data_IF_634249143615
#
_entry.id   IF_634249143615
#
_cell.length_a   1.000
_cell.length_b   1.000
_cell.length_c   1.000
_cell.angle_alpha   90.00
_cell.angle_beta   90.00
_cell.angle_gamma   90.00
#
_symmetry.space_group_name_H-M   'P 1'
#
loop_
_entity.id
_entity.type
_entity.pdbx_description
1 polymer ?
#
# COMPACT_ATOMS: atom_id res chain seq x y z
N UNK A 1 3.37 -3.32 -58.31
CA UNK A 1 2.51 -2.79 -57.30
C UNK A 1 3.01 -2.71 -56.37
N UNK A 2 3.60 -2.09 -54.91
CA UNK A 2 3.78 -2.33 -53.74
C UNK A 2 2.51 -1.56 -53.09
N UNK A 3 2.05 -2.35 -51.84
CA UNK A 3 0.76 -1.85 -51.17
C UNK A 3 0.67 -2.28 -49.88
N UNK A 4 1.07 -1.76 -48.81
CA UNK A 4 0.69 -1.74 -47.66
C UNK A 4 0.35 -3.13 -47.15
N UNK A 5 1.94 -2.97 -46.49
CA UNK A 5 2.54 -3.62 -44.88
C UNK A 5 1.16 -4.17 -44.02
N UNK A 6 1.49 -5.65 -44.05
CA UNK A 6 0.51 -5.97 -42.68
C UNK A 6 1.21 -5.82 -41.40
N UNK A 7 1.64 -5.05 -40.75
CA UNK A 7 2.06 -4.77 -39.96
C UNK A 7 1.84 -4.67 -38.43
N UNK A 8 0.61 -5.83 -38.42
CA UNK A 8 0.09 -5.71 -36.80
C UNK A 8 -0.66 -7.06 -36.65
N UNK A 9 -0.57 -7.94 -37.48
CA UNK A 9 -0.91 -9.35 -37.33
C UNK A 9 0.50 -9.76 -35.94
N UNK A 10 -0.17 -10.09 -35.23
CA UNK A 10 0.62 -10.43 -33.95
C UNK A 10 1.00 -9.80 -32.67
N UNK A 11 0.96 -8.86 -32.23
CA UNK A 11 1.25 -7.68 -30.98
C UNK A 11 0.14 -7.89 -30.30
N UNK A 12 -0.59 -8.89 -29.44
CA UNK A 12 -0.79 -8.57 -28.30
C UNK A 12 -1.38 -6.91 -27.71
N UNK A 13 -1.82 -6.60 -28.45
CA UNK A 13 -2.03 -4.86 -27.58
C UNK A 13 -2.62 -5.18 -26.14
N UNK A 14 -1.60 -4.76 -25.03
CA UNK A 14 -1.69 -4.69 -24.03
C UNK A 14 -2.92 -4.06 -23.39
N UNK A 15 -3.66 -4.81 -22.25
CA UNK A 15 -4.79 -4.19 -21.73
C UNK A 15 -4.65 -2.56 -21.01
N UNK A 16 -5.56 -1.84 -22.04
CA UNK A 16 -5.30 -0.44 -21.17
C UNK A 16 -5.36 -0.67 -19.56
N UNK A 17 -4.91 -0.23 -18.58
CA UNK A 17 -4.51 -0.62 -17.04
C UNK A 17 -5.47 0.53 -16.52
N UNK A 18 -6.87 -0.28 -16.13
CA UNK A 18 -8.13 0.45 -15.33
C UNK A 18 -7.36 1.51 -14.55
N UNK A 19 -7.85 2.69 -14.81
CA UNK A 19 -7.99 4.10 -14.22
C UNK A 19 -9.34 4.06 -13.21
N UNK A 20 -8.63 4.71 -12.26
CA UNK A 20 -10.13 4.80 -11.31
C UNK A 20 -10.14 6.72 -11.42
N UNK A 21 -11.31 6.91 -11.64
CA UNK A 21 -12.09 8.62 -11.08
C UNK A 21 -11.97 8.72 -10.03
N UNK A 22 -11.23 9.53 -9.93
CA UNK A 22 -11.20 10.69 -8.15
C UNK A 22 -12.01 11.95 -8.88
N UNK A 23 -12.32 12.66 -7.66
CA UNK A 23 -13.26 13.80 -7.74
C UNK A 23 -12.77 14.62 -6.71
N UNK A 24 -12.41 15.43 -6.74
CA UNK A 24 -12.21 17.26 -6.47
C UNK A 24 -13.43 18.18 -6.49
N UNK A 25 -14.48 18.42 -5.98
CA UNK A 25 -15.62 19.28 -6.22
C UNK A 25 -16.26 19.12 -7.39
N UNK A 26 -16.12 20.16 -8.24
CA UNK A 26 -16.75 19.82 -9.72
C UNK A 26 -15.54 18.88 -10.98
N UNK A 27 -14.25 18.75 -10.04
CA UNK A 27 -13.18 18.11 -11.17
C UNK A 27 -13.34 17.00 -10.64
N UNK A 28 -12.81 16.42 -11.93
CA UNK A 28 -12.26 14.89 -12.07
C UNK A 28 -11.67 14.30 -13.17
N UNK A 29 -10.66 13.39 -12.53
CA UNK A 29 -9.15 13.01 -12.83
C UNK A 29 -9.29 11.51 -13.07
N UNK A 30 -8.77 10.68 -13.52
CA UNK A 30 -8.56 9.49 -14.09
C UNK A 30 -6.99 9.43 -13.49
N UNK A 31 -7.09 8.73 -12.51
CA UNK A 31 -5.31 8.00 -12.17
C UNK A 31 -5.98 6.30 -11.93
N UNK A 32 -3.70 5.98 -12.70
CA UNK A 32 -3.86 4.92 -12.55
C UNK A 32 -3.58 4.06 -11.23
N UNK A 33 -4.54 4.38 -10.81
CA UNK A 33 -4.66 3.69 -8.79
C UNK A 33 -4.11 2.55 -8.20
N UNK A 34 -4.35 1.38 -9.36
CA UNK A 34 -3.91 0.12 -9.33
C UNK A 34 -2.83 -0.61 -9.14
N UNK A 35 -2.11 0.56 -10.21
CA UNK A 35 -0.61 0.62 -10.83
C UNK A 35 0.34 0.87 -9.26
N UNK A 36 -0.36 2.12 -8.68
CA UNK A 36 0.49 2.86 -7.85
C UNK A 36 0.53 2.06 -6.90
N UNK A 37 -0.52 1.35 -6.09
CA UNK A 37 -0.60 0.40 -5.19
C UNK A 37 -0.02 -0.87 -5.50
N UNK A 38 0.18 -1.71 -6.73
CA UNK A 38 0.96 -2.76 -6.96
C UNK A 38 2.23 -2.33 -6.61
N UNK A 39 2.82 -0.86 -6.98
CA UNK A 39 3.94 -0.56 -6.66
C UNK A 39 4.39 -0.41 -5.35
N UNK A 40 3.79 0.54 -4.57
CA UNK A 40 3.86 0.42 -3.07
C UNK A 40 3.67 -0.75 -2.05
N UNK A 41 2.94 -1.69 -2.46
CA UNK A 41 2.31 -3.07 -1.82
C UNK A 41 3.73 -4.10 -2.05
N UNK A 42 4.84 -3.67 -3.30
CA UNK A 42 5.89 -4.73 -3.91
C UNK A 42 7.30 -3.89 -2.74
N UNK A 43 7.13 -2.47 -2.86
CA UNK A 43 7.87 -2.13 -1.97
C UNK A 43 7.82 -2.12 -0.36
N UNK A 44 6.72 -2.19 0.19
CA UNK A 44 6.31 -2.52 1.58
C UNK A 44 7.00 -3.84 1.75
N UNK A 45 6.78 -4.90 1.09
CA UNK A 45 6.67 -6.36 1.08
C UNK A 45 8.55 -6.11 0.97
N UNK A 46 9.35 -5.48 0.07
CA UNK A 46 10.48 -5.86 -0.03
C UNK A 46 11.15 -5.49 1.54
N UNK A 47 10.67 -3.77 2.07
CA UNK A 47 11.29 -3.89 3.71
C UNK A 47 10.49 -4.54 4.78
N UNK A 48 9.33 -5.02 4.56
CA UNK A 48 8.63 -5.92 5.74
C UNK A 48 10.00 -7.37 5.37
N UNK A 49 10.37 -7.70 4.39
CA UNK A 49 11.24 -8.77 4.39
C UNK A 49 12.31 -8.54 5.36
N UNK A 50 12.66 -7.26 4.76
CA UNK A 50 14.30 -6.66 5.80
C UNK A 50 14.21 -6.67 7.29
N UNK A 51 12.64 -6.48 7.92
CA UNK A 51 12.24 -6.26 9.14
C UNK A 51 11.66 -7.59 9.95
N UNK A 52 11.49 -8.71 8.91
CA UNK A 52 11.51 -10.04 9.70
C UNK A 52 12.26 -10.47 10.34
N UNK A 53 11.49 -11.12 11.78
CA UNK A 53 12.09 -11.40 13.06
C UNK A 53 12.54 -10.47 13.85
N UNK A 54 12.92 -9.03 13.60
CA UNK A 54 13.14 -7.84 14.08
C UNK A 54 12.10 -7.24 14.89
N UNK A 55 12.42 -6.33 15.85
CA UNK A 55 11.27 -5.56 16.49
C UNK A 55 10.83 -4.43 16.58
N UNK A 56 9.36 -3.94 15.78
CA UNK A 56 9.23 -3.16 15.24
C UNK A 56 8.27 -2.57 16.13
N UNK A 57 8.16 -0.97 15.82
CA UNK A 57 6.85 -0.65 16.99
C UNK A 57 6.27 0.41 15.55
N UNK A 58 4.74 0.26 15.90
CA UNK A 58 3.48 0.77 15.06
C UNK A 58 2.87 1.78 15.55
N UNK A 59 2.68 3.11 14.48
CA UNK A 59 1.44 4.22 14.79
C UNK A 59 1.00 4.28 13.68
N UNK A 60 -0.16 4.39 14.39
CA UNK A 60 -1.34 4.67 13.31
C UNK A 60 -2.05 6.41 13.69
N UNK A 61 -2.43 7.21 12.53
CA UNK A 61 -3.09 8.55 12.69
C UNK A 61 -4.05 8.27 11.29
N UNK A 62 -5.52 8.99 11.13
CA UNK A 62 -6.26 9.10 10.25
C UNK A 62 -6.79 10.33 10.24
N UNK A 63 -6.59 11.06 9.36
CA UNK A 63 -7.05 12.15 9.11
C UNK A 63 -8.42 12.38 9.20
N UNK A 64 -9.57 11.47 9.38
CA UNK A 64 -11.14 11.03 8.94
C UNK A 64 -12.07 10.69 10.41
N UNK A 65 -11.58 11.18 11.80
CA UNK A 65 -11.77 10.86 12.51
C UNK A 65 -11.78 9.69 13.46
N UNK A 66 -11.22 8.94 13.48
CA UNK A 66 -10.48 7.96 14.33
C UNK A 66 -10.45 8.19 15.94
N UNK A 67 -11.42 7.13 16.47
CA UNK A 67 -11.92 7.82 18.24
C UNK A 67 -10.74 7.44 19.07
N UNK A 68 -9.51 6.71 18.48
CA UNK A 68 -8.16 6.48 19.17
C UNK A 68 -7.21 6.24 18.01
N UNK A 69 -5.95 7.05 18.70
CA UNK A 69 -4.69 6.55 17.70
C UNK A 69 -3.36 5.66 18.42
N UNK A 70 -3.04 5.13 17.47
CA UNK A 70 -1.76 4.22 18.10
C UNK A 70 -0.70 5.02 17.88
N UNK A 71 0.12 4.60 18.95
CA UNK A 71 1.68 5.02 19.31
C UNK A 71 2.25 4.22 19.53
N UNK A 72 3.60 3.67 18.81
CA UNK A 72 4.98 2.95 19.06
C UNK A 72 4.39 1.75 19.92
N UNK A 73 3.67 1.18 19.38
CA UNK A 73 2.73 -0.20 19.92
C UNK A 73 4.19 -1.20 19.37
N UNK A 74 4.65 -1.50 20.27
CA UNK A 74 5.93 -2.91 20.12
C UNK A 74 5.10 -4.34 19.25
N UNK A 75 5.70 -4.70 18.33
CA UNK A 75 5.39 -6.16 17.60
C UNK A 75 7.36 -6.51 17.41
N UNK A 76 7.11 -7.37 19.03
CA UNK A 76 8.65 -8.00 19.01
C UNK A 76 8.64 -9.27 17.93
N UNK A 77 9.76 -9.85 17.57
CA UNK A 77 10.04 -11.19 16.70
C UNK A 77 9.04 -10.72 15.60
N UNK A 78 9.16 -9.58 14.75
CA UNK A 78 7.96 -9.67 13.39
C UNK A 78 8.18 -11.08 12.42
N UNK A 79 6.51 -11.56 12.33
CA UNK A 79 6.98 -12.39 11.32
C UNK A 79 5.76 -11.70 10.19
N UNK A 80 5.75 -12.09 8.82
CA UNK A 80 5.00 -11.25 7.56
C UNK A 80 4.32 -12.76 7.04
N UNK A 81 2.94 -12.54 6.96
CA UNK A 81 2.05 -13.32 6.10
C UNK A 81 1.49 -12.36 4.87
N UNK A 82 1.42 -12.94 3.93
CA UNK A 82 0.51 -12.59 2.68
C UNK A 82 -0.17 -13.39 2.14
N UNK A 83 -1.51 -12.90 2.19
CA UNK A 83 -2.92 -13.19 1.64
C UNK A 83 -3.12 -12.81 0.21
N UNK A 84 -3.58 -13.35 -0.48
CA UNK A 84 -3.66 -12.76 -1.94
C UNK A 84 -5.03 -13.49 -2.29
N UNK A 85 -5.79 -12.10 -3.25
CA UNK A 85 -7.06 -12.79 -3.72
C UNK A 85 -6.80 -13.05 -5.90
N UNK A 86 -5.75 -12.64 -6.04
CA UNK A 86 -4.95 -12.91 -7.07
C UNK A 86 -4.14 -14.15 -7.47
N UNK A 87 -4.57 -15.33 -8.59
CA UNK A 87 -4.11 -16.34 -8.27
C UNK A 87 -2.40 -16.07 -8.72
N UNK A 88 -1.58 -14.62 -9.68
CA UNK A 88 -0.53 -14.57 -9.64
C UNK A 88 0.38 -14.04 -8.70
N UNK A 89 1.16 -14.51 -8.98
CA UNK A 89 2.14 -14.85 -7.92
C UNK A 89 3.33 -13.83 -7.60
N UNK A 90 3.16 -12.80 -8.99
CA UNK A 90 3.72 -11.81 -9.22
C UNK A 90 3.18 -10.23 -9.02
N UNK A 91 1.97 -10.52 -8.84
CA UNK A 91 0.69 -9.21 -7.86
C UNK A 91 1.17 -9.51 -6.43
N UNK A 92 1.72 -7.81 -5.71
CA UNK A 92 1.81 -8.17 -4.23
C UNK A 92 0.68 -8.40 -3.51
N UNK A 93 0.32 -9.49 -2.67
CA UNK A 93 -0.85 -9.51 -1.46
C UNK A 93 -1.63 -8.62 -1.40
N UNK A 94 -2.87 -8.75 -1.70
CA UNK A 94 -4.02 -7.87 -0.78
C UNK A 94 -4.34 -7.54 0.62
N UNK A 95 -3.63 -8.66 1.34
CA UNK A 95 -3.87 -8.38 2.92
C UNK A 95 -2.30 -8.66 3.11
N UNK A 96 -1.55 -8.09 3.64
CA UNK A 96 -0.49 -8.29 5.07
C UNK A 96 -0.99 -8.61 6.45
N UNK A 97 -0.49 -9.59 6.84
CA UNK A 97 -0.20 -9.45 8.37
C UNK A 97 1.11 -9.65 8.68
N UNK A 98 1.41 -8.79 9.68
CA UNK A 98 2.27 -8.66 10.65
C UNK A 98 1.95 -9.01 11.79
N UNK A 99 2.88 -10.10 12.28
CA UNK A 99 2.41 -11.21 13.50
C UNK A 99 3.86 -10.64 14.84
N UNK A 100 3.32 -10.37 15.65
CA UNK A 100 4.53 -10.06 16.94
C UNK A 100 4.13 -11.59 17.56
N UNK A 101 4.92 -11.34 18.80
CA UNK A 101 5.08 -12.29 19.50
C UNK A 101 3.90 -12.12 20.69
N UNK A 102 3.01 -13.73 21.06
CA UNK A 102 2.30 -13.56 22.01
C UNK A 102 0.76 -13.84 20.93
N UNK A 103 0.69 -13.87 19.91
CA UNK A 103 -0.24 -13.86 18.89
C UNK A 103 -1.11 -11.88 18.62
N UNK A 104 0.10 -11.12 19.03
CA UNK A 104 -0.38 -10.05 18.58
C UNK A 104 -0.34 -9.95 16.73
N UNK A 105 -1.34 -8.91 16.50
CA UNK A 105 -1.41 -8.92 14.79
C UNK A 105 -1.40 -7.80 14.59
N UNK A 106 -1.35 -7.31 13.49
CA UNK A 106 -2.04 -6.22 12.32
C UNK A 106 -2.01 -6.73 10.86
N UNK A 107 -2.91 -6.23 10.39
CA UNK A 107 -3.59 -6.70 9.47
C UNK A 107 -3.53 -4.92 8.49
N UNK A 108 -2.42 -5.18 7.38
CA UNK A 108 -2.83 -4.62 6.41
C UNK A 108 -3.45 -4.72 5.27
N UNK A 109 -4.57 -4.20 4.43
CA UNK A 109 -5.45 -3.73 3.04
C UNK A 109 -4.31 -2.88 2.30
N UNK A 110 -4.35 -3.67 1.40
CA UNK A 110 -3.54 -2.75 0.66
C UNK A 110 -3.73 -2.04 -0.60
N UNK A 111 -5.43 -2.07 -0.45
CA UNK A 111 -6.36 -1.96 -1.63
C UNK A 111 -6.25 -0.41 -1.51
N UNK A 112 -5.84 0.41 -0.41
CA UNK A 112 -5.66 1.93 -0.39
C UNK A 112 -4.23 2.54 -0.27
N UNK A 113 -3.64 1.49 0.05
CA UNK A 113 -1.93 1.78 -0.18
C UNK A 113 -1.41 2.76 -1.02
N UNK A 114 -0.96 3.48 -1.21
CA UNK A 114 -0.62 4.95 -2.18
C UNK A 114 0.76 4.67 -2.34
N UNK A 115 1.40 4.76 -1.26
CA UNK A 115 3.27 5.23 -1.26
C UNK A 115 3.38 4.48 0.11
N UNK A 116 4.79 4.09 0.06
CA UNK A 116 5.43 3.47 1.31
C UNK A 116 6.72 4.94 0.68
N UNK A 117 6.91 5.97 1.97
CA UNK A 117 7.98 6.63 2.17
C UNK A 117 8.46 6.19 3.01
N UNK A 118 9.79 6.64 3.32
CA UNK A 118 11.03 6.41 3.90
C UNK A 118 11.75 7.29 4.33
N UNK A 119 12.10 7.46 5.50
CA UNK A 119 13.04 8.66 6.58
C UNK A 119 13.90 7.79 7.64
N UNK A 120 14.99 8.22 7.35
CA UNK A 120 15.85 8.01 8.23
C UNK A 120 16.44 8.67 9.42
N UNK A 121 16.54 8.47 10.62
CA UNK A 121 17.07 9.26 11.33
C UNK A 121 17.81 8.95 12.06
N UNK A 122 18.69 9.60 13.35
CA UNK A 122 19.82 9.09 14.11
C UNK A 122 19.68 8.07 14.62
N UNK A 123 18.37 7.48 15.31
CA UNK A 123 18.54 6.29 16.21
C UNK A 123 17.18 5.49 15.91
N UNK A 124 16.51 5.73 14.60
CA UNK A 124 15.27 4.82 14.04
C UNK A 124 15.55 5.04 12.40
N UNK A 125 14.65 3.97 12.00
CA UNK A 125 14.68 4.55 10.57
C UNK A 125 12.95 4.45 10.03
N UNK A 126 12.33 5.11 9.72
CA UNK A 126 10.55 5.19 9.70
C UNK A 126 10.15 4.61 8.67
N UNK A 127 9.42 4.11 8.59
CA UNK A 127 8.30 3.79 7.01
C UNK A 127 7.25 3.89 6.96
N UNK A 128 6.77 5.01 6.20
CA UNK A 128 5.27 5.82 6.21
C UNK A 128 4.79 5.14 5.41
N UNK A 129 3.60 4.55 5.77
CA UNK A 129 2.54 3.95 4.69
C UNK A 129 1.43 4.34 4.36
N UNK A 130 1.30 5.41 3.31
CA UNK A 130 0.05 6.38 3.06
C UNK A 130 -1.36 5.54 2.58
N UNK A 131 -2.09 5.31 3.18
CA UNK A 131 -3.43 5.28 2.74
C UNK A 131 -4.46 6.23 1.93
N UNK A 132 -4.53 6.18 0.96
CA UNK A 132 -5.22 7.22 0.02
C UNK A 132 -6.35 6.35 -0.79
N UNK A 133 -7.74 7.21 -0.11
CA UNK A 133 -8.81 6.42 -0.32
C UNK A 133 -9.98 7.86 -1.11
N UNK A 134 -8.73 8.74 -2.10
CA UNK A 134 -9.82 9.81 -2.16
C UNK A 134 -9.75 11.24 -1.74
N UNK A 135 -10.41 11.73 -2.05
CA UNK A 135 -10.80 13.18 -1.32
C UNK A 135 -11.38 13.34 -0.42
N UNK A 136 -11.58 13.95 1.19
CA UNK A 136 -12.36 13.97 2.10
C UNK A 136 -13.63 14.61 1.68
N UNK A 137 -14.20 15.05 1.04
CA UNK A 137 -15.45 14.94 0.13
C UNK A 137 -16.05 14.60 -0.59
N UNK A 138 -15.10 13.43 -1.37
CA UNK A 138 -15.47 12.16 -2.38
C UNK A 138 -14.58 11.20 -2.41
N UNK A 139 -14.42 10.32 -1.05
CA UNK A 139 -14.24 9.64 -1.00
C UNK A 139 -14.45 8.10 -2.64
N UNK A 140 -13.00 7.54 -2.76
CA UNK A 140 -13.37 6.30 -3.44
C UNK A 140 -13.96 4.95 -2.77
N UNK A 141 -14.09 4.96 -1.69
CA UNK A 141 -14.91 3.75 -1.11
C UNK A 141 -15.52 4.63 0.59
N UNK A 142 -16.57 4.76 -0.09
CA UNK A 142 -17.45 5.45 1.17
C UNK A 142 -17.42 5.11 2.72
N UNK A 143 -16.60 3.37 2.43
CA UNK A 143 -16.59 2.73 4.52
C UNK A 143 -15.48 3.04 4.62
N UNK A 144 -14.22 3.54 4.41
CA UNK A 144 -12.82 3.91 4.31
C UNK A 144 -12.73 5.42 4.71
N UNK A 145 -12.25 6.03 5.43
CA UNK A 145 -11.45 6.84 6.04
C UNK A 145 -10.69 7.57 4.61
N UNK A 146 -11.12 9.14 4.24
CA UNK A 146 -10.15 9.49 2.94
C UNK A 146 -8.88 9.43 3.15
N UNK A 147 -8.15 9.53 4.20
CA UNK A 147 -6.18 9.31 4.38
C UNK A 147 -6.35 8.80 5.38
N UNK A 148 -5.26 7.90 5.75
CA UNK A 148 -4.70 7.12 6.80
C UNK A 148 -3.07 7.42 6.44
N UNK A 149 -2.47 6.63 7.88
CA UNK A 149 -0.75 6.79 7.89
C UNK A 149 -0.66 5.65 8.47
N UNK A 150 -0.15 4.32 8.21
CA UNK A 150 0.42 3.58 9.43
C UNK A 150 1.86 3.70 9.42
N UNK A 151 2.74 3.74 10.65
CA UNK A 151 4.12 4.35 10.74
C UNK A 151 4.65 2.94 11.44
N UNK A 152 5.68 2.56 10.52
CA UNK A 152 6.59 1.25 11.22
C UNK A 152 8.06 1.44 11.50
N UNK A 153 8.19 1.81 12.55
CA UNK A 153 9.60 2.18 13.19
C UNK A 153 10.45 0.51 13.15
N UNK A 154 11.64 1.26 12.78
CA UNK A 154 12.75 0.05 13.87
C UNK A 154 13.96 1.29 14.17
N UNK A 155 13.76 1.01 15.63
CA UNK A 155 14.99 2.04 15.89
C UNK A 155 16.97 0.83 15.47
N UNK A 156 17.57 1.65 15.87
CA UNK A 156 19.07 1.15 15.75
C UNK A 156 19.32 1.06 17.29
N UNK A 157 19.30 -0.30 17.33
CA UNK A 157 19.56 -1.14 18.42
C UNK A 157 20.31 -2.47 18.22
#
# INVERSE_FOLDING_TARGET
MAGQLDLFQGVKLAEPVPKTTVRLGRKAAQIPLRKKQRVAAKRLMEILKELEGKDIYLGSYSAGGGHFWLDNLKLSKLRVDGFRTESDVSCPPSVIVLWGSKGACVRIFTDCLLAVREQEYQNYHHYLLDFWNGFGQCPINGYRSHYACLAVTKFKG
#
